data_IF_839993380051
#
_entry.id   IF_839993380051
#
_cell.length_a   1.000
_cell.length_b   1.000
_cell.length_c   1.000
_cell.angle_alpha   90.00
_cell.angle_beta   90.00
_cell.angle_gamma   90.00
#
_symmetry.space_group_name_H-M   'P 1'
#
loop_
_entity.id
_entity.type
_entity.pdbx_description
1 polymer ?
#
# COMPACT_ATOMS: atom_id res chain seq x y z
N UNK A 1 86.62 1.42 11.92
CA UNK A 1 85.91 2.43 11.24
C UNK A 1 86.42 1.95 9.81
N UNK A 2 85.67 1.29 9.48
CA UNK A 2 85.13 1.60 7.60
C UNK A 2 83.96 0.84 7.74
N UNK A 3 82.70 1.99 6.56
CA UNK A 3 81.63 1.17 6.02
C UNK A 3 81.85 0.86 4.76
N UNK A 4 81.21 -0.22 4.11
CA UNK A 4 80.40 -0.10 2.84
C UNK A 4 79.84 -1.82 2.67
N UNK A 5 78.85 -1.75 2.31
CA UNK A 5 78.11 -2.75 1.68
C UNK A 5 78.52 -3.72 1.22
N UNK A 6 78.12 -5.10 1.48
CA UNK A 6 78.01 -6.17 0.34
C UNK A 6 76.72 -7.60 1.19
N UNK A 7 75.81 -7.92 0.10
CA UNK A 7 75.81 -8.90 -0.15
C UNK A 7 74.60 -9.82 1.78
N UNK A 8 73.61 -9.97 1.61
CA UNK A 8 73.18 -11.04 0.70
C UNK A 8 73.17 -12.42 1.51
N UNK A 9 71.41 -13.36 1.75
CA UNK A 9 71.09 -14.57 2.88
C UNK A 9 71.63 -14.66 4.01
N UNK A 10 70.14 -15.41 4.35
CA UNK A 10 69.70 -15.93 5.23
C UNK A 10 69.42 -15.29 6.22
N UNK A 11 68.02 -14.51 6.28
CA UNK A 11 66.82 -15.03 7.17
C UNK A 11 65.61 -15.94 6.86
N UNK A 12 66.28 -17.05 7.59
CA UNK A 12 65.50 -18.17 7.34
C UNK A 12 64.63 -18.67 8.74
N UNK A 13 64.00 -18.45 8.78
CA UNK A 13 62.93 -19.31 9.69
C UNK A 13 63.21 -19.49 11.11
N UNK A 14 62.02 -18.91 12.21
CA UNK A 14 61.94 -19.20 13.57
C UNK A 14 60.27 -18.91 13.62
N UNK A 15 59.41 -19.69 13.72
CA UNK A 15 58.15 -19.74 13.97
C UNK A 15 57.51 -18.47 15.17
N UNK A 16 56.79 -17.79 14.77
CA UNK A 16 55.54 -17.27 15.69
C UNK A 16 54.13 -17.53 15.04
N UNK A 17 53.43 -18.76 15.26
CA UNK A 17 52.13 -18.79 14.98
C UNK A 17 51.77 -17.88 15.62
N UNK A 18 50.74 -17.20 15.52
CA UNK A 18 49.54 -16.13 15.92
C UNK A 18 48.50 -16.76 15.02
N UNK A 19 48.03 -17.92 15.85
CA UNK A 19 45.98 -18.15 15.53
C UNK A 19 45.74 -16.93 16.04
N UNK A 20 45.00 -15.85 14.79
CA UNK A 20 43.98 -15.17 14.98
C UNK A 20 43.11 -15.89 14.80
N UNK A 21 42.69 -16.05 15.90
CA UNK A 21 41.35 -17.47 16.00
C UNK A 21 40.42 -15.90 15.80
N UNK A 22 39.49 -16.19 14.45
CA UNK A 22 38.31 -15.30 14.23
C UNK A 22 37.30 -15.74 14.81
N UNK A 23 36.76 -15.60 16.38
CA UNK A 23 35.96 -15.85 16.36
C UNK A 23 34.45 -15.43 15.84
N UNK A 24 34.28 -15.71 14.52
CA UNK A 24 33.01 -16.37 13.86
C UNK A 24 31.85 -15.99 15.29
N UNK A 25 31.76 -15.37 16.07
CA UNK A 25 30.47 -15.03 16.85
C UNK A 25 29.25 -15.15 15.73
N UNK A 26 28.30 -16.54 15.88
CA UNK A 26 27.35 -16.62 15.24
C UNK A 26 26.76 -15.43 15.07
N UNK A 27 26.48 -14.67 14.35
CA UNK A 27 25.44 -13.44 14.04
C UNK A 27 24.26 -14.42 13.84
N UNK A 28 23.74 -13.88 15.57
CA UNK A 28 22.71 -14.35 15.53
C UNK A 28 21.81 -13.09 14.31
N UNK A 29 21.21 -13.47 13.77
CA UNK A 29 20.02 -12.82 13.06
C UNK A 29 19.24 -12.30 13.89
N UNK A 30 19.14 -11.37 14.18
CA UNK A 30 17.90 -10.43 15.35
C UNK A 30 17.05 -10.42 14.09
N UNK A 31 15.74 -11.42 13.79
CA UNK A 31 14.61 -11.04 13.25
C UNK A 31 14.19 -9.63 13.95
N UNK A 32 13.73 -9.14 12.82
CA UNK A 32 13.31 -7.54 13.65
C UNK A 32 11.58 -7.67 13.84
N UNK A 33 11.41 -7.54 14.81
CA UNK A 33 9.86 -6.90 15.19
C UNK A 33 9.16 -6.81 13.95
N UNK A 34 7.95 -7.22 13.16
CA UNK A 34 7.45 -7.10 12.55
C UNK A 34 6.18 -6.71 12.97
N UNK A 35 5.44 -5.84 12.28
CA UNK A 35 3.97 -5.62 12.68
C UNK A 35 2.94 -5.36 11.99
N UNK A 36 1.94 -6.41 11.70
CA UNK A 36 1.27 -7.08 10.85
C UNK A 36 -0.30 -6.94 10.86
N UNK A 37 -0.83 -6.61 9.13
CA UNK A 37 -2.61 -7.15 9.37
C UNK A 37 -2.43 -8.51 8.56
N UNK A 38 -3.06 -9.28 8.94
CA UNK A 38 -3.87 -11.00 8.79
C UNK A 38 -4.99 -11.03 8.14
N UNK A 39 -5.35 -11.27 7.07
CA UNK A 39 -5.13 -11.48 5.87
C UNK A 39 -4.16 -9.92 5.47
N UNK A 40 -2.75 -10.83 4.51
CA UNK A 40 -2.24 -8.83 3.71
C UNK A 40 -3.33 -8.63 2.58
N UNK A 41 -3.99 -9.57 2.30
CA UNK A 41 -5.20 -9.51 0.90
C UNK A 41 -5.94 -9.84 1.45
N UNK A 42 -7.11 -9.00 1.50
CA UNK A 42 -8.59 -9.65 1.81
C UNK A 42 -9.39 -8.96 0.71
N UNK A 43 -10.53 -10.00 0.23
CA UNK A 43 -11.72 -9.97 -0.74
C UNK A 43 -13.09 -10.22 -0.49
N UNK A 44 -13.61 -9.35 0.31
CA UNK A 44 -15.07 -9.45 0.99
C UNK A 44 -15.69 -8.98 -0.01
N UNK A 45 -17.09 -9.45 -0.33
CA UNK A 45 -18.24 -9.31 -1.04
C UNK A 45 -18.28 -7.78 -0.36
N UNK A 46 -19.51 -6.70 -1.05
CA UNK A 46 -20.05 -5.95 -0.32
C UNK A 46 -21.89 -6.24 0.27
N UNK A 47 -21.74 -6.26 1.41
CA UNK A 47 -22.48 -6.54 2.98
C UNK A 47 -22.01 -7.30 3.42
N UNK A 48 -20.49 -8.45 2.77
CA UNK A 48 -19.66 -9.02 3.69
C UNK A 48 -18.71 -8.81 5.36
N UNK A 49 -19.56 -9.29 6.16
CA UNK A 49 -18.58 -9.03 7.45
C UNK A 49 -17.19 -10.00 6.95
N UNK A 50 -16.02 -9.63 7.44
CA UNK A 50 -14.82 -9.83 7.34
C UNK A 50 -14.06 -9.30 8.47
N UNK A 51 -12.84 -10.33 8.86
CA UNK A 51 -11.98 -10.22 9.91
C UNK A 51 -10.22 -9.53 9.48
N UNK A 52 -9.74 -8.81 10.03
CA UNK A 52 -8.37 -8.54 10.14
C UNK A 52 -7.66 -8.07 11.45
N UNK A 53 -6.76 -9.11 11.56
CA UNK A 53 -5.98 -9.42 12.71
C UNK A 53 -4.49 -8.50 12.28
N UNK A 54 -4.27 -7.86 13.07
CA UNK A 54 -3.33 -7.08 13.86
C UNK A 54 -2.22 -8.20 14.31
N UNK A 55 -1.35 -8.47 14.20
CA UNK A 55 -0.04 -9.18 14.47
C UNK A 55 1.08 -8.41 14.95
N UNK A 56 1.96 -9.35 15.52
CA UNK A 56 3.17 -8.98 16.34
C UNK A 56 4.13 -10.33 16.07
N UNK A 57 4.87 -10.21 15.32
CA UNK A 57 5.86 -11.08 15.10
C UNK A 57 7.73 -11.08 15.80
N UNK A 58 8.11 -11.92 16.54
CA UNK A 58 9.40 -11.51 16.80
C UNK A 58 9.83 -10.62 18.00
N UNK A 59 8.65 -10.05 18.69
CA UNK A 59 8.98 -9.58 19.46
C UNK A 59 10.13 -9.54 21.28
N UNK A 60 10.50 -8.69 21.78
CA UNK A 60 11.22 -8.96 22.45
C UNK A 60 10.55 -7.81 23.45
N UNK A 61 10.14 -8.78 24.84
CA UNK A 61 10.13 -7.66 26.02
C UNK A 61 8.82 -6.49 25.82
N UNK A 62 7.84 -7.44 25.27
CA UNK A 62 6.62 -6.25 25.20
C UNK A 62 5.74 -5.68 26.08
N UNK A 63 5.81 -5.06 26.53
CA UNK A 63 4.60 -4.64 27.56
C UNK A 63 3.43 -3.63 27.68
N UNK A 64 3.47 -2.62 26.58
CA UNK A 64 2.69 -2.16 25.72
C UNK A 64 2.32 -1.70 24.72
N UNK A 65 1.43 -1.31 23.57
CA UNK A 65 1.31 -1.29 22.41
C UNK A 65 0.22 -0.34 22.52
N UNK A 66 0.60 0.78 21.33
CA UNK A 66 -0.65 1.43 20.55
C UNK A 66 -0.56 1.22 19.17
N UNK A 67 -1.63 1.02 18.33
CA UNK A 67 -1.80 1.24 17.05
C UNK A 67 -2.67 2.02 16.82
N UNK A 68 -2.96 3.00 15.37
CA UNK A 68 -3.32 4.12 15.02
C UNK A 68 -3.74 3.47 13.69
N UNK A 69 -4.41 2.76 12.89
CA UNK A 69 -5.04 2.05 11.82
C UNK A 69 -5.77 3.16 10.85
N UNK A 70 -5.68 3.79 9.46
CA UNK A 70 -6.52 3.95 8.58
C UNK A 70 -6.72 3.50 7.18
N UNK A 71 -8.49 3.81 6.79
CA UNK A 71 -8.78 3.24 5.75
C UNK A 71 -9.78 3.91 5.17
N UNK A 72 -10.34 3.75 3.44
CA UNK A 72 -10.95 4.15 3.07
C UNK A 72 -12.81 4.12 3.81
N UNK A 73 -13.04 5.22 4.34
CA UNK A 73 -14.89 4.86 5.09
C UNK A 73 -15.68 4.67 4.03
N UNK A 74 -15.30 5.16 3.13
CA UNK A 74 -16.01 5.04 1.84
C UNK A 74 -16.74 3.48 1.33
N UNK A 75 -15.77 2.42 1.32
CA UNK A 75 -15.17 1.37 0.80
C UNK A 75 -15.86 0.10 2.01
N UNK A 76 -14.87 0.77 3.33
CA UNK A 76 -15.30 -0.14 4.65
C UNK A 76 -16.11 0.88 5.65
N UNK A 77 -16.44 -0.03 6.55
CA UNK A 77 -16.85 0.31 7.98
C UNK A 77 -16.39 -0.60 8.96
N UNK A 78 -15.69 -0.38 9.63
CA UNK A 78 -15.03 -0.72 11.15
C UNK A 78 -16.20 -1.00 11.68
N UNK A 79 -16.64 -1.85 12.43
CA UNK A 79 -17.91 -2.57 13.51
C UNK A 79 -17.36 -2.63 14.91
N UNK A 80 -16.29 -3.46 14.78
CA UNK A 80 -15.58 -3.81 16.27
C UNK A 80 -14.30 -3.69 16.17
N UNK A 81 -13.21 -3.57 17.06
CA UNK A 81 -12.47 -4.20 17.58
C UNK A 81 -12.20 -4.76 18.94
N UNK A 82 -11.98 -6.14 18.59
CA UNK A 82 -11.88 -6.99 19.25
C UNK A 82 -10.16 -7.80 20.51
N UNK A 83 -10.13 -7.71 21.39
CA UNK A 83 -8.78 -8.02 22.13
C UNK A 83 -9.11 -10.02 22.20
N UNK A 84 -8.42 -10.53 21.32
CA UNK A 84 -9.62 -12.03 21.10
C UNK A 84 -9.06 -12.71 23.05
N UNK A 85 -8.88 -13.59 23.14
CA UNK A 85 -8.69 -14.36 24.71
C UNK A 85 -6.96 -14.91 24.22
N UNK A 86 -6.88 -15.32 22.84
CA UNK A 86 -5.56 -16.03 22.56
C UNK A 86 -4.52 -15.03 22.14
N UNK A 87 -4.62 -12.93 22.29
CA UNK A 87 -3.68 -12.39 22.01
C UNK A 87 -2.53 -12.37 22.69
N UNK A 88 -1.43 -11.51 21.91
CA UNK A 88 -0.39 -11.70 22.46
C UNK A 88 0.03 -11.77 24.09
N UNK A 89 -0.95 -10.64 24.69
CA UNK A 89 -0.77 -10.99 26.43
C UNK A 89 -2.15 -12.00 27.09
N UNK A 90 -1.85 -13.27 26.39
CA UNK A 90 -2.71 -14.29 26.95
C UNK A 90 -2.06 -14.95 28.16
N UNK A 91 -2.97 -14.65 29.52
CA UNK A 91 -2.48 -15.54 30.65
C UNK A 91 -2.13 -14.30 31.41
N UNK A 92 -2.10 -12.92 31.10
CA UNK A 92 -1.60 -11.85 32.14
C UNK A 92 -3.08 -10.92 32.08
N UNK A 93 -3.06 -10.22 32.91
CA UNK A 93 -4.17 -9.15 33.06
C UNK A 93 -3.83 -8.14 32.76
N UNK A 94 -4.60 -7.50 32.03
CA UNK A 94 -4.50 -6.22 31.27
C UNK A 94 -5.61 -5.04 31.31
N UNK A 95 -4.74 -4.18 30.92
CA UNK A 95 -5.34 -2.64 30.82
C UNK A 95 -5.75 -2.45 29.32
N UNK A 96 -6.81 -1.99 29.14
CA UNK A 96 -7.79 -2.39 28.04
C UNK A 96 -8.42 -1.65 27.63
N UNK A 97 -8.63 -0.13 27.57
CA UNK A 97 -9.29 0.88 27.47
C UNK A 97 -9.83 0.60 25.75
N UNK A 98 -11.20 1.26 25.85
CA UNK A 98 -12.20 1.54 24.56
C UNK A 98 -11.26 1.79 23.54
N UNK A 99 -11.42 1.47 21.85
CA UNK A 99 -10.80 2.30 21.26
C UNK A 99 -11.05 3.18 20.99
N UNK A 100 -10.47 4.07 20.08
CA UNK A 100 -11.02 5.28 19.34
C UNK A 100 -11.39 5.09 18.19
N UNK A 101 -12.43 5.82 17.79
CA UNK A 101 -13.22 5.22 16.27
C UNK A 101 -13.41 6.64 15.98
N UNK A 102 -13.00 7.20 14.94
CA UNK A 102 -13.43 8.76 13.56
C UNK A 102 -13.96 7.59 12.26
N UNK A 103 -15.25 7.31 12.14
CA UNK A 103 -16.11 6.96 11.08
C UNK A 103 -16.14 7.65 10.08
N UNK A 104 -15.87 9.16 10.05
CA UNK A 104 -15.86 10.25 8.91
C UNK A 104 -14.65 10.03 8.36
N UNK A 105 -13.48 9.98 8.86
CA UNK A 105 -11.98 9.59 8.31
C UNK A 105 -11.58 8.48 8.09
N UNK A 106 -12.44 7.45 8.82
CA UNK A 106 -12.35 5.60 8.54
C UNK A 106 -10.06 6.16 9.22
N UNK A 107 -10.29 6.10 10.55
CA UNK A 107 -9.48 5.85 11.19
C UNK A 107 -10.11 5.15 13.07
N UNK A 108 -8.89 4.45 13.13
CA UNK A 108 -8.93 3.97 14.73
C UNK A 108 -7.80 3.74 15.50
N UNK A 109 -8.09 4.01 16.81
CA UNK A 109 -6.71 3.85 17.42
C UNK A 109 -6.89 2.49 18.78
N UNK A 110 -6.45 1.65 19.06
CA UNK A 110 -6.30 0.91 19.79
C UNK A 110 -4.83 0.96 20.94
N UNK A 111 -5.29 0.93 21.85
CA UNK A 111 -4.34 0.91 22.85
C UNK A 111 -4.58 -0.43 24.14
N UNK A 112 -3.41 -1.09 24.36
CA UNK A 112 -3.42 -1.87 25.81
C UNK A 112 -1.82 -2.17 25.92
N UNK A 113 -2.24 -2.43 27.81
CA UNK A 113 -1.02 -2.65 28.23
C UNK A 113 -1.00 -3.68 29.27
N UNK A 114 -0.05 -4.43 29.41
CA UNK A 114 0.26 -5.13 30.79
C UNK A 114 0.21 -4.42 31.63
N UNK A 115 -0.95 -5.58 33.38
CA UNK A 115 -0.52 -4.53 34.51
C UNK A 115 0.29 -4.98 35.54
N UNK A 116 1.48 -4.60 35.04
CA UNK A 116 2.84 -4.78 34.91
C UNK A 116 3.45 -4.96 34.93
N UNK A 117 5.59 -5.05 35.26
CA UNK A 117 6.67 -4.53 35.02
C UNK A 117 6.73 -5.29 33.88
N UNK A 118 6.75 -6.95 34.08
CA UNK A 118 7.28 -7.91 32.87
C UNK A 118 6.85 -7.67 31.13
N UNK A 119 7.29 -7.57 30.97
CA UNK A 119 6.69 -7.52 28.97
C UNK A 119 7.01 -9.63 28.70
N UNK A 120 6.42 -9.54 27.63
CA UNK A 120 6.16 -10.92 26.86
C UNK A 120 7.29 -11.27 25.59
N UNK A 121 7.80 -12.17 25.08
CA UNK A 121 8.72 -12.23 23.83
C UNK A 121 7.31 -13.29 23.16
N UNK A 122 7.99 -13.09 22.05
CA UNK A 122 7.11 -14.03 20.68
C UNK A 122 6.03 -13.46 19.75
N UNK A 123 5.28 -14.25 19.47
CA UNK A 123 4.51 -13.77 18.52
C UNK A 123 2.84 -13.77 18.88
N UNK A 124 2.42 -13.46 17.99
CA UNK A 124 0.63 -13.46 18.65
C UNK A 124 0.21 -12.12 18.06
N UNK A 125 -1.71 -12.38 18.07
CA UNK A 125 -2.23 -11.53 17.73
C UNK A 125 -2.25 -10.20 19.00
N UNK A 126 -2.55 -9.34 18.46
CA UNK A 126 -2.42 -7.84 18.81
C UNK A 126 -4.12 -7.70 19.51
N UNK A 127 -4.77 -7.54 18.18
CA UNK A 127 -6.63 -7.18 18.39
C UNK A 127 -6.73 -7.86 16.45
N UNK A 128 -8.43 -8.22 17.05
CA UNK A 128 -9.07 -8.17 15.52
C UNK A 128 -10.18 -7.36 15.08
N UNK A 129 -9.86 -6.64 14.05
CA UNK A 129 -10.38 -5.43 13.31
C UNK A 129 -11.93 -6.01 12.75
N UNK A 130 -13.00 -6.14 12.74
CA UNK A 130 -14.05 -6.54 12.22
C UNK A 130 -14.69 -5.26 11.17
N UNK A 131 -14.71 -5.84 9.80
CA UNK A 131 -14.99 -5.14 9.04
C UNK A 131 -16.46 -5.25 7.87
N UNK A 132 -17.50 -4.20 7.43
CA UNK A 132 -17.97 -4.71 6.50
C UNK A 132 -17.95 -4.13 5.26
N UNK A 133 -18.00 -4.67 4.27
CA UNK A 133 -17.62 -4.23 3.14
C UNK A 133 -18.78 -3.17 2.74
N UNK A 134 -18.31 -2.02 2.40
CA UNK A 134 -19.56 -0.97 2.58
C UNK A 134 -20.08 -0.82 0.68
N UNK A 135 -18.64 -0.43 -0.22
CA UNK A 135 -19.26 -0.09 -1.63
C UNK A 135 -17.86 -0.93 -2.79
N UNK A 136 -17.87 -1.00 -3.80
CA UNK A 136 -16.60 -1.47 -4.55
C UNK A 136 -15.60 -0.63 -4.68
N UNK A 137 -14.27 -1.23 -4.31
CA UNK A 137 -13.30 -0.22 -4.32
C UNK A 137 -12.08 -1.13 -3.85
N UNK A 138 -10.90 -0.11 -3.55
CA UNK A 138 -9.74 -1.00 -3.20
C UNK A 138 -9.21 -0.13 -2.17
N UNK A 139 -8.82 -0.64 -1.00
CA UNK A 139 -7.92 0.44 0.68
C UNK A 139 -7.26 -0.47 0.92
N UNK A 140 -6.04 0.21 1.04
CA UNK A 140 -5.03 0.18 1.62
C UNK A 140 -5.58 0.22 3.06
N UNK A 141 -4.68 -0.93 3.70
CA UNK A 141 -4.95 -0.25 5.71
C UNK A 141 -3.64 0.16 6.08
N UNK A 142 -3.77 1.12 6.18
CA UNK A 142 -2.43 1.76 6.75
C UNK A 142 -2.16 2.06 8.19
N UNK A 143 -1.01 1.70 8.61
CA UNK A 143 -0.35 2.34 10.36
C UNK A 143 0.18 3.62 10.31
N UNK A 144 -0.29 4.87 11.22
CA UNK A 144 -0.05 5.93 10.48
C UNK A 144 1.02 6.01 12.03
N UNK A 145 1.52 7.18 11.58
CA UNK A 145 2.69 7.75 12.95
C UNK A 145 3.55 6.67 13.73
N UNK A 146 4.33 5.94 12.89
CA UNK A 146 4.73 4.69 13.68
C UNK A 146 5.96 5.21 14.12
N UNK A 147 6.00 4.69 15.07
CA UNK A 147 7.41 5.05 16.31
C UNK A 147 7.30 6.26 17.35
N UNK A 148 5.92 6.69 17.08
CA UNK A 148 5.52 7.92 17.87
C UNK A 148 4.35 7.69 19.62
N UNK A 149 4.93 8.32 20.40
CA UNK A 149 4.57 8.00 21.82
C UNK A 149 3.37 9.47 21.57
N UNK A 150 2.16 9.45 20.83
CA UNK A 150 0.86 10.18 21.55
C UNK A 150 -0.12 9.93 21.09
N UNK A 151 -1.28 10.47 20.90
CA UNK A 151 -2.89 10.14 21.01
C UNK A 151 -3.23 9.23 19.53
N UNK A 152 -2.36 9.43 18.56
CA UNK A 152 -2.47 8.82 17.06
C UNK A 152 -1.32 7.96 16.48
N UNK A 153 -0.37 7.44 17.89
CA UNK A 153 0.80 7.16 17.04
C UNK A 153 0.71 5.63 17.09
N UNK A 154 1.65 4.42 16.45
CA UNK A 154 1.61 3.65 16.53
C UNK A 154 3.02 3.23 16.64
N UNK A 155 2.89 2.52 18.07
CA UNK A 155 4.38 1.77 18.37
C UNK A 155 3.73 0.59 19.18
N UNK A 156 5.09 -0.01 19.53
CA UNK A 156 5.20 -1.27 20.71
C UNK A 156 6.47 -0.69 21.63
N UNK A 157 6.45 -0.95 23.21
CA UNK A 157 7.04 -0.57 24.22
C UNK A 157 7.18 -1.73 24.93
N UNK A 158 8.34 -1.23 25.70
CA UNK A 158 9.05 -1.99 26.24
C UNK A 158 8.80 -1.94 27.70
N UNK A 159 9.09 -2.79 29.14
CA UNK A 159 8.34 -2.70 30.28
C UNK A 159 9.18 -1.60 31.00
N UNK A 160 10.42 -1.09 30.49
CA UNK A 160 11.94 -0.37 30.65
C UNK A 160 11.32 0.85 29.88
N UNK A 161 9.80 1.20 29.39
CA UNK A 161 9.45 2.46 28.73
C UNK A 161 10.28 2.33 27.10
N UNK A 162 10.96 1.82 26.84
CA UNK A 162 11.84 2.25 25.59
C UNK A 162 11.09 1.51 24.23
N UNK A 163 11.08 2.32 23.14
CA UNK A 163 10.29 1.49 22.28
C UNK A 163 11.26 0.33 21.36
N UNK A 164 10.11 -0.67 21.24
CA UNK A 164 10.73 -1.61 20.10
C UNK A 164 10.60 -1.48 18.75
N UNK A 165 11.52 -1.22 18.14
CA UNK A 165 11.77 -0.85 16.57
C UNK A 165 10.66 -2.20 15.83
N UNK A 166 10.03 -1.69 14.73
CA UNK A 166 9.81 -2.51 13.92
C UNK A 166 9.23 -2.69 12.18
N UNK A 167 9.33 -3.37 11.49
CA UNK A 167 8.74 -2.86 10.25
C UNK A 167 7.18 -3.72 10.21
N UNK A 168 6.43 -2.24 9.64
CA UNK A 168 5.12 -2.55 9.34
C UNK A 168 4.93 -3.50 7.92
N UNK A 169 4.43 -4.73 7.83
CA UNK A 169 3.70 -5.26 6.71
C UNK A 169 2.10 -4.92 6.82
N UNK A 170 1.50 -4.14 6.54
CA UNK A 170 0.07 -3.70 5.77
C UNK A 170 -0.64 -4.16 4.97
N UNK A 171 -1.88 -4.35 4.83
CA UNK A 171 -2.72 -5.18 3.66
C UNK A 171 -3.06 -4.52 2.67
N UNK A 172 -3.92 -4.86 1.47
CA UNK A 172 -4.95 -4.34 0.73
C UNK A 172 -6.43 -4.32 1.22
N UNK A 173 -7.04 -4.31 1.36
CA UNK A 173 -9.15 -4.63 1.08
C UNK A 173 -9.40 -4.33 0.03
N UNK A 174 -9.84 -5.50 -1.46
CA UNK A 174 -10.26 -5.19 -2.56
C UNK A 174 -11.90 -5.64 -2.12
N UNK A 175 -12.70 -4.85 -1.83
CA UNK A 175 -14.52 -4.87 -2.02
C UNK A 175 -15.01 -5.68 -3.35
N UNK A 176 -15.46 -6.50 -3.54
CA UNK A 176 -15.97 -6.88 -4.95
C UNK A 176 -17.44 -6.71 -4.47
N UNK A 177 -17.71 -7.44 -5.69
CA UNK A 177 -19.74 -8.11 -6.06
C UNK A 177 -19.22 -9.59 -6.49
N UNK A 178 -20.65 -10.97 -6.09
CA UNK A 178 -20.83 -12.14 -6.65
C UNK A 178 -20.29 -12.38 -8.07
N UNK A 179 -20.90 -11.61 -8.99
CA UNK A 179 -21.42 -11.05 -10.74
C UNK A 179 -19.72 -11.12 -11.25
N UNK A 180 -18.99 -10.49 -10.08
CA UNK A 180 -17.47 -10.37 -10.70
C UNK A 180 -16.56 -11.88 -10.68
N UNK A 181 -16.15 -11.66 -12.53
CA UNK A 181 -14.98 -12.65 -12.81
C UNK A 181 -13.68 -12.32 -12.50
N UNK A 182 -13.04 -13.30 -12.30
CA UNK A 182 -11.15 -13.04 -12.40
C UNK A 182 -10.67 -13.72 -13.77
N UNK A 183 -10.03 -12.81 -14.31
CA UNK A 183 -9.02 -12.88 -15.57
C UNK A 183 -7.80 -12.69 -15.33
N UNK A 184 -7.01 -13.96 -15.39
CA UNK A 184 -5.67 -13.56 -15.45
C UNK A 184 -4.46 -13.48 -16.44
N UNK A 185 -4.01 -12.78 -16.51
CA UNK A 185 -2.78 -12.40 -17.86
C UNK A 185 -1.15 -12.55 -17.79
N UNK A 186 -0.73 -13.48 -18.23
CA UNK A 186 0.79 -13.87 -17.68
C UNK A 186 1.36 -12.75 -18.95
N UNK A 187 2.19 -11.62 -18.25
CA UNK A 187 2.82 -10.33 -18.76
C UNK A 187 4.34 -11.45 -18.68
N UNK A 188 5.01 -11.40 -19.57
CA UNK A 188 6.97 -11.71 -19.83
C UNK A 188 7.60 -10.33 -19.74
N UNK A 189 8.37 -10.15 -18.51
CA UNK A 189 9.41 -8.91 -19.01
C UNK A 189 10.54 -9.22 -18.46
N UNK A 190 11.90 -8.83 -19.18
CA UNK A 190 13.18 -9.36 -18.24
C UNK A 190 13.59 -11.03 -18.35
N UNK A 191 12.56 -11.80 -19.06
CA UNK A 191 12.60 -13.23 -18.73
C UNK A 191 12.08 -13.45 -17.58
N UNK A 192 11.27 -12.93 -17.14
CA UNK A 192 9.73 -13.42 -15.73
C UNK A 192 8.50 -12.99 -16.28
N UNK A 193 8.02 -14.14 -15.65
CA UNK A 193 6.43 -14.01 -16.11
C UNK A 193 5.72 -13.45 -14.52
N UNK A 194 5.07 -12.04 -15.35
CA UNK A 194 4.28 -11.60 -14.20
C UNK A 194 2.83 -12.01 -14.93
N UNK A 195 1.88 -11.76 -13.65
CA UNK A 195 0.58 -11.94 -13.63
C UNK A 195 -0.40 -10.18 -13.47
N UNK A 196 -0.70 -10.20 -14.30
CA UNK A 196 -1.66 -9.11 -14.30
C UNK A 196 -2.83 -9.06 -14.12
N UNK A 197 -3.92 -9.28 -13.19
CA UNK A 197 -4.99 -9.93 -12.50
C UNK A 197 -6.44 -8.61 -13.08
N UNK A 198 -7.21 -8.56 -13.99
CA UNK A 198 -8.69 -7.86 -14.13
C UNK A 198 -9.46 -8.90 -13.60
N UNK A 199 -10.48 -8.08 -12.69
CA UNK A 199 -11.51 -8.42 -11.76
C UNK A 199 -12.68 -7.20 -11.97
N UNK A 200 -13.75 -8.14 -12.89
CA UNK A 200 -14.59 -6.99 -13.10
C UNK A 200 -16.00 -7.94 -13.61
N UNK A 201 -17.15 -6.79 -13.80
CA UNK A 201 -18.34 -7.71 -14.29
C UNK A 201 -18.52 -7.91 -15.65
N UNK A 202 -17.56 -7.65 -16.54
CA UNK A 202 -17.59 -7.55 -18.19
C UNK A 202 -16.97 -8.50 -18.41
N UNK A 203 -17.15 -8.91 -19.39
CA UNK A 203 -16.30 -9.77 -20.62
C UNK A 203 -15.16 -9.23 -20.83
N UNK A 204 -14.07 -9.17 -20.68
CA UNK A 204 -12.71 -9.14 -21.02
C UNK A 204 -12.03 -9.56 -22.10
N UNK A 205 -11.63 -9.33 -23.30
CA UNK A 205 -10.88 -9.17 -24.54
C UNK A 205 -9.86 -8.26 -25.02
N UNK A 206 -9.06 -9.20 -25.67
CA UNK A 206 -7.85 -8.12 -26.95
C UNK A 206 -6.81 -7.78 -25.82
N UNK A 207 -6.45 -8.23 -24.57
CA UNK A 207 -5.38 -8.08 -23.33
C UNK A 207 -4.02 -7.83 -24.22
N UNK A 208 -3.50 -6.66 -23.86
CA UNK A 208 -2.12 -6.49 -24.41
C UNK A 208 -1.58 -5.74 -23.20
N UNK A 209 -0.09 -5.85 -23.16
CA UNK A 209 0.68 -5.09 -22.68
C UNK A 209 1.62 -4.41 -23.40
N UNK A 210 2.11 -3.24 -23.35
CA UNK A 210 3.16 -2.39 -24.40
C UNK A 210 4.29 -2.04 -23.05
N UNK A 211 5.27 -2.96 -23.11
CA UNK A 211 6.32 -2.53 -22.58
C UNK A 211 6.94 -0.88 -22.59
N UNK A 212 7.43 -0.81 -23.90
CA UNK A 212 7.92 0.62 -24.64
C UNK A 212 6.77 1.22 -24.13
N UNK A 213 5.75 1.33 -24.21
CA UNK A 213 4.89 2.66 -23.41
C UNK A 213 4.50 2.75 -22.16
N UNK A 214 4.65 1.65 -21.76
CA UNK A 214 4.28 0.99 -20.11
C UNK A 214 2.76 1.37 -19.95
N UNK A 215 2.40 0.61 -21.26
CA UNK A 215 0.69 0.70 -21.32
C UNK A 215 -0.10 -0.79 -20.75
N UNK A 216 -1.12 -0.85 -20.52
CA UNK A 216 -1.80 -2.09 -19.92
C UNK A 216 -2.97 -1.49 -20.98
N UNK A 217 -3.40 -2.52 -22.23
CA UNK A 217 -5.11 -2.05 -22.72
C UNK A 217 -5.67 -3.51 -23.00
N UNK A 218 -6.91 -3.34 -22.73
CA UNK A 218 -8.05 -4.54 -23.41
C UNK A 218 -9.41 -4.27 -23.51
N UNK A 219 -10.50 -4.57 -24.05
CA UNK A 219 -11.60 -4.10 -24.25
C UNK A 219 -12.67 -5.19 -22.84
N UNK A 220 -13.61 -4.25 -22.49
CA UNK A 220 -14.82 -4.65 -21.73
C UNK A 220 -15.89 -4.93 -22.27
N UNK A 221 -16.80 -5.29 -22.31
CA UNK A 221 -18.39 -5.53 -23.02
C UNK A 221 -18.74 -6.33 -22.04
N UNK A 222 -19.89 -5.43 -22.01
CA UNK A 222 -21.31 -5.24 -21.22
C UNK A 222 -22.28 -5.18 -21.80
N UNK A 223 -23.54 -5.21 -21.23
CA UNK A 223 -25.03 -4.80 -21.51
C UNK A 223 -25.42 -3.62 -21.39
N UNK A 224 -25.66 -2.82 -22.66
CA UNK A 224 -26.03 -1.42 -22.71
C UNK A 224 -26.76 -1.02 -21.43
N UNK A 225 -26.70 0.34 -20.97
CA UNK A 225 -27.30 1.10 -20.03
C UNK A 225 -27.64 0.46 -18.54
N UNK A 226 -26.32 -0.75 -18.28
CA UNK A 226 -25.92 -0.86 -16.91
C UNK A 226 -24.56 -0.11 -16.60
N UNK A 227 -24.50 -0.61 -15.62
CA UNK A 227 -22.69 -0.38 -14.99
C UNK A 227 -21.70 -1.55 -14.67
N UNK A 228 -20.59 -0.99 -15.44
CA UNK A 228 -19.49 -1.98 -15.55
C UNK A 228 -18.40 -1.25 -14.08
N UNK A 229 -17.73 -2.41 -13.78
CA UNK A 229 -16.71 -1.67 -12.87
C UNK A 229 -15.62 -2.91 -12.70
N UNK A 230 -14.25 -2.43 -12.94
CA UNK A 230 -13.10 -3.28 -13.00
C UNK A 230 -12.10 -2.86 -11.92
N UNK A 231 -11.47 -3.96 -10.90
CA UNK A 231 -10.08 -3.68 -10.74
C UNK A 231 -9.05 -4.61 -11.38
N UNK A 232 -8.18 -3.67 -11.48
CA UNK A 232 -6.98 -4.28 -12.34
C UNK A 232 -5.67 -4.88 -10.90
N UNK A 233 -5.09 -5.68 -10.27
CA UNK A 233 -4.29 -5.85 -10.10
C UNK A 233 -2.77 -6.02 -10.74
N UNK A 234 -1.63 -5.08 -10.68
CA UNK A 234 -1.24 -4.81 -11.71
C UNK A 234 0.26 -4.82 -10.98
N UNK A 235 0.82 -6.04 -11.19
CA UNK A 235 2.66 -5.80 -10.31
C UNK A 235 3.42 -4.82 -10.45
N UNK A 236 3.92 -4.15 -9.91
CA UNK A 236 4.72 -2.73 -9.66
C UNK A 236 6.18 -3.32 -10.23
N UNK A 237 6.54 -4.32 -10.71
CA UNK A 237 7.77 -4.38 -11.68
C UNK A 237 7.11 -3.72 -13.19
N UNK A 238 5.82 -4.14 -13.46
CA UNK A 238 5.06 -4.20 -15.04
C UNK A 238 5.00 -2.02 -14.86
N UNK A 239 4.46 -1.14 -13.79
CA UNK A 239 3.73 -0.25 -13.61
C UNK A 239 3.66 0.28 -11.77
N UNK A 240 4.00 1.47 -11.61
CA UNK A 240 4.20 1.97 -10.41
C UNK A 240 3.83 3.44 -9.96
N UNK A 241 3.95 3.98 -8.91
CA UNK A 241 3.91 5.38 -8.68
C UNK A 241 2.80 6.62 -9.59
N UNK A 242 1.99 6.27 -10.64
CA UNK A 242 1.29 7.32 -11.07
C UNK A 242 0.28 6.71 -12.27
N UNK A 243 -0.77 5.84 -12.12
CA UNK A 243 -1.26 5.50 -13.22
C UNK A 243 -2.79 6.27 -13.34
N UNK A 244 -2.78 6.79 -14.91
CA UNK A 244 -4.33 6.79 -15.54
C UNK A 244 -4.79 5.83 -16.01
N UNK A 245 -6.14 5.97 -16.08
CA UNK A 245 -6.98 5.29 -16.81
C UNK A 245 -7.79 5.93 -17.61
N UNK A 246 -7.71 5.01 -18.86
CA UNK A 246 -8.55 6.23 -19.95
C UNK A 246 -9.24 4.95 -20.55
N UNK A 247 -10.96 5.40 -20.60
CA UNK A 247 -11.80 4.70 -20.81
C UNK A 247 -12.11 5.13 -22.58
N UNK A 248 -12.41 4.53 -23.54
CA UNK A 248 -11.92 4.69 -25.24
C UNK A 248 -10.94 5.97 -25.02
N UNK A 249 -11.14 7.33 -25.06
CA UNK A 249 -10.14 8.47 -25.72
C UNK A 249 -10.34 9.34 -24.34
N UNK A 250 -11.14 8.63 -23.17
CA UNK A 250 -10.86 9.70 -22.15
C UNK A 250 -10.47 9.31 -20.65
N UNK A 251 -9.38 10.46 -20.32
CA UNK A 251 -9.14 9.73 -19.11
C UNK A 251 -10.30 10.50 -17.98
N UNK A 252 -10.57 8.87 -17.04
CA UNK A 252 -11.72 9.14 -16.03
C UNK A 252 -10.75 9.40 -14.43
N UNK A 253 -9.71 8.58 -14.21
CA UNK A 253 -9.22 8.64 -13.32
C UNK A 253 -8.07 8.48 -12.79
N UNK A 254 -6.97 9.27 -12.23
CA UNK A 254 -5.62 8.93 -12.13
C UNK A 254 -5.36 7.92 -10.67
N UNK A 255 -4.28 7.62 -10.36
CA UNK A 255 -3.63 7.69 -8.85
C UNK A 255 -2.68 7.39 -8.92
N UNK A 256 -2.08 8.36 -7.76
CA UNK A 256 -0.40 8.20 -7.03
C UNK A 256 0.03 7.84 -5.90
N UNK A 257 0.64 7.01 -5.93
CA UNK A 257 1.39 6.56 -4.61
C UNK A 257 1.98 7.61 -3.83
N UNK A 258 2.63 8.54 -4.23
CA UNK A 258 2.88 10.15 -3.80
C UNK A 258 1.67 10.69 -3.22
N UNK A 259 0.51 10.52 -3.50
CA UNK A 259 -0.73 11.28 -2.84
C UNK A 259 -1.44 10.70 -2.20
N UNK A 260 -0.99 9.08 -2.09
CA UNK A 260 -1.49 7.65 -1.05
C UNK A 260 -2.86 7.77 -1.92
N UNK A 261 -3.02 7.84 -3.65
CA UNK A 261 -4.25 7.89 -3.97
C UNK A 261 -4.55 6.69 -4.85
N UNK A 262 -3.53 6.14 -4.75
CA UNK A 262 -2.73 4.64 -5.18
C UNK A 262 -2.63 3.31 -4.22
N UNK A 263 -4.00 2.36 -4.12
CA UNK A 263 -4.05 1.14 -3.11
C UNK A 263 -2.80 0.67 -3.73
N UNK A 264 -2.14 -0.07 -3.14
CA UNK A 264 -0.94 -1.07 -3.14
C UNK A 264 -0.69 -1.47 -1.96
N UNK A 265 0.25 -2.89 -1.96
CA UNK A 265 0.98 -3.30 -0.76
C UNK A 265 2.57 -3.71 -1.34
N UNK A 266 3.12 -4.42 -0.87
CA UNK A 266 4.65 -4.58 -1.33
C UNK A 266 4.78 -4.64 -2.75
N UNK A 267 3.93 -5.43 -3.55
CA UNK A 267 4.39 -5.63 -4.89
C UNK A 267 3.25 -5.49 -5.99
N UNK A 268 1.79 -5.05 -5.29
CA UNK A 268 1.46 -4.67 -6.45
C UNK A 268 0.59 -3.63 -6.08
N UNK A 269 0.22 -3.07 -7.46
CA UNK A 269 -0.69 -1.64 -7.42
C UNK A 269 -2.16 -2.32 -7.44
N UNK A 270 -3.04 -1.73 -7.21
CA UNK A 270 -4.60 -2.03 -7.76
C UNK A 270 -5.19 -0.71 -7.76
N UNK A 271 -5.71 -0.77 -9.67
CA UNK A 271 -6.55 0.33 -9.93
C UNK A 271 -7.87 -0.12 -9.91
N UNK A 272 -8.85 0.96 -9.76
CA UNK A 272 -10.20 0.36 -10.21
C UNK A 272 -11.10 1.89 -10.33
N UNK A 273 -12.22 0.97 -10.76
CA UNK A 273 -12.69 2.32 -11.79
C UNK A 273 -13.87 1.58 -12.39
N UNK A 274 -15.56 2.78 -12.30
CA UNK A 274 -16.39 2.20 -13.11
C UNK A 274 -16.80 3.03 -14.77
N UNK A 275 -17.45 2.21 -15.33
CA UNK A 275 -18.12 3.02 -16.60
C UNK A 275 -19.17 2.70 -17.22
N UNK A 276 -20.11 3.05 -18.21
CA UNK A 276 -21.22 2.32 -18.42
C UNK A 276 -20.65 1.32 -19.60
N UNK A 277 -21.63 0.38 -19.61
CA UNK A 277 -21.49 -0.28 -20.18
C UNK A 277 -21.78 -0.66 -21.49
N UNK A 278 -20.83 -0.92 -22.63
CA UNK A 278 -20.89 -1.24 -23.91
C UNK A 278 -19.72 -2.14 -24.31
N UNK A 279 -19.68 -1.50 -25.39
CA UNK A 279 -17.86 -2.04 -26.08
C UNK A 279 -17.07 -1.22 -25.51
N UNK A 280 -16.12 -1.23 -24.58
CA UNK A 280 -14.62 -0.12 -24.47
C UNK A 280 -13.68 -0.69 -24.29
N UNK A 281 -12.93 0.26 -25.07
CA UNK A 281 -11.29 0.01 -24.76
C UNK A 281 -10.96 1.09 -23.29
N UNK A 282 -10.22 0.43 -22.58
CA UNK A 282 -9.65 0.36 -21.68
C UNK A 282 -7.91 0.05 -21.83
N UNK A 283 -7.27 1.97 -21.27
CA UNK A 283 -6.07 1.77 -21.07
C UNK A 283 -5.89 1.79 -19.94
N UNK A 284 -4.69 1.68 -19.59
CA UNK A 284 -3.85 1.77 -18.07
C UNK A 284 -2.36 2.24 -17.75
N UNK A 285 -2.13 3.83 -18.26
CA UNK A 285 -1.04 4.16 -18.51
C UNK A 285 -0.23 4.34 -17.06
N UNK A 286 1.59 4.42 -17.10
CA UNK A 286 2.13 4.81 -16.75
C UNK A 286 1.98 6.56 -16.89
N UNK A 287 2.36 6.98 -15.75
CA UNK A 287 2.37 8.83 -15.90
C UNK A 287 3.13 9.51 -14.84
N UNK A 288 2.77 10.46 -14.60
CA UNK A 288 3.43 11.23 -14.00
C UNK A 288 2.70 12.59 -13.30
N UNK A 289 2.48 12.64 -11.67
CA UNK A 289 1.41 13.23 -10.68
C UNK A 289 1.33 15.01 -11.91
N UNK A 290 -0.42 15.24 -12.06
CA UNK A 290 -0.64 15.91 -12.73
C UNK A 290 -0.84 16.01 -14.24
N UNK A 291 0.15 14.59 -14.82
CA UNK A 291 -0.84 14.59 -16.54
C UNK A 291 -2.06 14.18 -15.72
N UNK A 292 -3.29 14.58 -16.32
CA UNK A 292 -4.81 14.40 -15.98
C UNK A 292 -5.02 13.76 -17.42
N UNK A 293 -4.25 14.23 -18.53
CA UNK A 293 -5.33 13.51 -19.94
C UNK A 293 -4.54 12.53 -20.43
N UNK A 294 -3.01 12.17 -19.61
CA UNK A 294 -2.65 10.99 -20.27
C UNK A 294 -1.77 10.88 -21.40
N UNK A 295 -1.22 12.10 -22.35
CA UNK A 295 -0.11 12.23 -22.67
C UNK A 295 0.96 12.36 -22.28
N UNK A 296 1.25 12.18 -21.40
CA UNK A 296 2.50 12.29 -20.77
C UNK A 296 3.18 13.74 -20.46
N UNK A 297 2.11 14.16 -20.68
CA UNK A 297 3.32 15.74 -20.37
C UNK A 297 1.93 16.83 -19.47
N UNK A 298 2.98 17.23 -18.39
CA UNK A 298 1.74 18.17 -17.64
C UNK A 298 2.18 19.88 -18.42
N UNK A 299 1.15 19.94 -19.10
CA UNK A 299 0.71 21.38 -19.58
C UNK A 299 -0.49 21.74 -19.58
N UNK A 300 -1.01 22.89 -20.31
CA UNK A 300 -1.85 24.17 -19.84
C UNK A 300 -3.52 23.17 -20.40
N UNK A 301 -3.23 22.10 -20.97
CA UNK A 301 -3.96 21.06 -21.23
C UNK A 301 -4.71 20.57 -19.63
N UNK A 302 -4.18 20.23 -19.26
CA UNK A 302 -4.35 19.44 -17.88
C UNK A 302 -5.03 20.19 -16.79
N UNK A 303 -3.98 21.68 -16.80
CA UNK A 303 -4.81 22.92 -15.63
C UNK A 303 -6.28 23.16 -16.35
N UNK A 304 -6.43 23.22 -17.59
CA UNK A 304 -7.87 23.55 -18.28
C UNK A 304 -8.76 22.48 -18.11
N UNK A 305 -8.37 20.95 -18.25
CA UNK A 305 -9.42 20.41 -17.71
C UNK A 305 -9.66 20.38 -15.68
N UNK A 306 -8.64 20.53 -14.88
CA UNK A 306 -8.83 21.05 -14.13
C UNK A 306 -9.81 22.31 -13.67
N UNK A 307 -9.47 23.53 -14.77
CA UNK A 307 -10.44 24.78 -14.68
C UNK A 307 -11.44 24.35 -14.72
N UNK A 308 -11.87 23.54 -16.21
CA UNK A 308 -13.15 23.12 -16.56
C UNK A 308 -13.99 22.64 -15.49
N UNK A 309 -13.45 21.83 -14.41
CA UNK A 309 -14.09 21.36 -13.62
C UNK A 309 -14.24 21.97 -12.00
N UNK A 310 -13.44 22.77 -11.81
CA UNK A 310 -13.38 23.98 -10.83
C UNK A 310 -14.25 24.09 -9.78
N UNK A 311 -14.25 23.80 -8.44
CA UNK A 311 -15.42 24.48 -7.78
C UNK A 311 -16.57 22.96 -7.91
N UNK A 312 -16.31 22.14 -8.81
CA UNK A 312 -17.44 20.99 -8.48
C UNK A 312 -16.91 19.84 -7.61
N UNK A 313 -18.47 19.05 -7.42
CA UNK A 313 -18.21 18.16 -6.69
C UNK A 313 -18.65 16.90 -7.38
N UNK A 314 -18.97 15.47 -6.56
CA UNK A 314 -19.64 14.19 -7.44
C UNK A 314 -20.55 14.71 -8.15
N UNK A 315 -21.70 15.36 -7.30
CA UNK A 315 -23.22 15.46 -7.63
C UNK A 315 -23.26 16.71 -8.88
N UNK A 316 -22.25 17.11 -9.65
CA UNK A 316 -22.23 18.53 -10.47
C UNK A 316 -22.19 17.89 -11.49
N UNK A 317 -22.78 18.54 -12.67
CA UNK A 317 -22.86 17.86 -13.91
C UNK A 317 -21.70 18.24 -14.51
N UNK A 318 -20.89 19.51 -14.17
CA UNK A 318 -18.94 19.38 -14.91
C UNK A 318 -18.19 18.59 -13.97
N UNK A 319 -18.53 17.95 -13.43
CA UNK A 319 -17.60 16.88 -12.41
C UNK A 319 -16.86 16.20 -13.50
N UNK A 320 -15.38 16.24 -13.16
CA UNK A 320 -14.27 15.35 -13.72
C UNK A 320 -13.44 14.59 -12.81
N UNK A 321 -14.00 13.25 -12.49
CA UNK A 321 -12.85 12.48 -11.45
C UNK A 321 -11.68 12.75 -11.67
N UNK A 322 -11.09 12.99 -12.55
CA UNK A 322 -9.64 12.87 -13.06
C UNK A 322 -9.25 14.31 -12.29
N UNK A 323 -9.96 15.15 -12.45
CA UNK A 323 -9.72 16.49 -11.80
C UNK A 323 -9.02 16.89 -10.23
N UNK A 324 -10.39 15.70 -9.79
CA UNK A 324 -9.85 15.57 -8.21
C UNK A 324 -8.54 14.72 -7.97
N UNK A 325 -7.25 15.29 -7.49
CA UNK A 325 -6.15 14.79 -7.99
C UNK A 325 -5.92 14.42 -6.33
N UNK A 326 -6.05 15.11 -5.41
CA UNK A 326 -6.28 14.46 -4.04
C UNK A 326 -7.37 13.17 -3.64
N UNK A 327 -8.56 12.97 -4.64
CA UNK A 327 -9.28 12.30 -3.98
C UNK A 327 -10.22 12.98 -3.14
N UNK A 328 -10.15 14.15 -2.94
CA UNK A 328 -10.82 14.97 -1.93
C UNK A 328 -12.72 14.89 -2.11
N UNK A 329 -12.96 14.56 -3.16
CA UNK A 329 -14.30 15.10 -3.73
C UNK A 329 -14.65 16.36 -3.70
N UNK A 330 -13.72 17.23 -4.26
CA UNK A 330 -13.74 18.28 -4.84
C UNK A 330 -12.84 18.67 -5.74
N UNK A 331 -12.74 19.66 -6.22
CA UNK A 331 -12.09 20.24 -7.27
C UNK A 331 -12.07 21.87 -6.92
N UNK A 332 -10.37 21.89 -6.42
CA UNK A 332 -10.38 23.25 -5.75
C UNK A 332 -8.70 23.70 -5.88
N UNK A 333 -8.29 24.78 -5.61
CA UNK A 333 -7.21 25.25 -5.67
C UNK A 333 -5.63 24.47 -5.16
N UNK A 334 -6.31 23.05 -4.85
CA UNK A 334 -5.50 22.04 -4.29
C UNK A 334 -4.96 21.16 -5.59
N UNK A 335 -5.46 20.87 -6.20
CA UNK A 335 -6.19 20.00 -7.65
C UNK A 335 -4.97 20.72 -8.53
N UNK A 336 -5.35 22.36 -8.85
CA UNK A 336 -4.87 23.46 -9.73
C UNK A 336 -3.12 23.24 -9.07
N UNK A 337 -2.58 23.02 -7.89
CA UNK A 337 -1.52 23.10 -7.32
C UNK A 337 -0.56 22.31 -7.52
N UNK A 338 -1.48 21.09 -7.54
CA UNK A 338 -1.11 19.25 -8.07
C UNK A 338 -0.35 18.87 -9.48
N UNK A 339 -1.10 19.63 -10.30
CA UNK A 339 -0.70 20.30 -11.60
C UNK A 339 0.50 21.29 -11.77
N UNK A 340 -0.08 22.38 -11.26
CA UNK A 340 1.21 23.17 -11.25
C UNK A 340 2.64 22.68 -10.62
N UNK A 341 3.05 21.87 -9.78
CA UNK A 341 3.89 21.31 -9.23
C UNK A 341 4.51 20.63 -10.06
N UNK A 342 3.88 20.16 -11.05
CA UNK A 342 4.33 19.47 -11.77
C UNK A 342 4.22 19.87 -13.35
N UNK A 343 4.35 21.25 -13.60
CA UNK A 343 4.17 21.70 -14.64
C UNK A 343 5.19 21.74 -15.48
N UNK A 344 5.69 21.52 -17.34
CA UNK A 344 6.71 21.50 -18.21
C UNK A 344 7.06 20.29 -17.71
N UNK A 345 7.10 19.28 -16.71
CA UNK A 345 7.65 17.90 -16.90
C UNK A 345 6.92 16.80 -17.83
N UNK A 346 7.24 15.97 -18.26
CA UNK A 346 6.84 14.73 -18.92
C UNK A 346 7.75 13.49 -19.14
N UNK A 347 6.98 12.31 -19.39
CA UNK A 347 7.58 11.04 -18.94
C UNK A 347 7.88 10.68 -20.53
N UNK A 348 9.19 9.82 -20.20
CA UNK A 348 10.11 9.21 -21.73
C UNK A 348 10.12 8.21 -21.22
N UNK A 349 10.10 6.97 -21.41
CA UNK A 349 10.93 5.45 -21.30
C UNK A 349 11.99 5.20 -22.39
#
# INVERSE_FOLDING_TARGET
MDETMKASEKILFLWMITILAITTFPRVLSTETVLSTMPQHATPFIGEFFTINLTVADVTNLNSWQITLAFNPTILNLTEVIIPPDNVFAGYNIFNPPPIINKTIGRVTKFVALEGTVGVNGSGILCTLRFLGKNLGVTTLKLLNLMQIHMSGTYLMRSDYSLIPFEAKVGVVEVNAPDFHRNIFNVTQNSETLNVVVFTNSTVANFYFNESSKEISFNVIGPDDTTGFSIVTIPKRLLNETLIVIVDNTAIRSFSSMLETLPENATHSFVFFGYSHSEKMIRILLTITGDINGDKKVDIKDLAIVSAAFGSTPESPRWKPVADIDHNNKVDIKDVALVSKSYGKFLQF
#
